data_IF_016891069789
#
_entry.id   IF_016891069789
#
_cell.length_a   1.000
_cell.length_b   1.000
_cell.length_c   1.000
_cell.angle_alpha   90.00
_cell.angle_beta   90.00
_cell.angle_gamma   90.00
#
_symmetry.space_group_name_H-M   'P 1'
#
loop_
_entity.id
_entity.type
_entity.pdbx_description
1 polymer ?
#
# COMPACT_ATOMS: atom_id res chain seq x y z
N UNK A 1 15.22 16.17 -1.73
CA UNK A 1 14.06 14.71 -2.36
C UNK A 1 12.81 15.14 -3.50
N UNK A 2 12.19 14.57 -4.52
CA UNK A 2 11.38 14.77 -5.56
C UNK A 2 9.98 14.34 -4.49
N UNK A 3 9.36 15.24 -4.27
CA UNK A 3 7.79 14.64 -3.53
C UNK A 3 7.23 13.21 -3.91
N UNK A 4 7.15 12.13 -3.52
CA UNK A 4 6.40 10.78 -4.14
C UNK A 4 5.24 11.08 -4.78
N UNK A 5 4.12 11.96 -4.15
CA UNK A 5 3.26 12.47 -4.71
C UNK A 5 3.00 13.40 -6.12
N UNK A 6 4.45 13.63 -6.73
CA UNK A 6 4.86 14.48 -7.57
C UNK A 6 4.97 13.12 -8.81
N UNK A 7 6.10 12.40 -8.16
CA UNK A 7 6.14 11.42 -8.90
C UNK A 7 5.09 10.74 -9.50
N UNK A 8 4.15 9.94 -8.86
CA UNK A 8 3.17 9.45 -8.56
C UNK A 8 2.08 10.07 -9.68
N UNK A 9 1.94 11.48 -9.74
CA UNK A 9 0.92 11.96 -10.48
C UNK A 9 1.62 12.21 -11.83
N UNK A 10 3.14 12.28 -12.28
CA UNK A 10 3.75 12.11 -13.25
C UNK A 10 3.50 10.59 -14.05
N UNK A 11 2.83 9.49 -13.16
CA UNK A 11 3.05 8.27 -13.89
C UNK A 11 1.27 8.03 -14.39
N UNK A 12 0.68 9.16 -13.59
CA UNK A 12 -0.71 9.07 -13.65
C UNK A 12 -1.06 9.78 -15.16
N UNK A 13 -0.25 11.26 -15.43
CA UNK A 13 -0.72 11.59 -16.91
C UNK A 13 0.24 11.18 -18.12
N UNK A 14 0.87 10.22 -17.91
CA UNK A 14 1.71 9.14 -18.68
C UNK A 14 0.35 8.52 -19.60
N UNK A 15 1.00 8.06 -20.74
CA UNK A 15 -0.05 7.43 -21.68
C UNK A 15 0.00 6.11 -21.25
N UNK A 16 1.14 5.60 -20.46
CA UNK A 16 1.68 4.03 -20.68
C UNK A 16 0.81 3.83 -18.87
N UNK A 17 0.04 2.20 -19.56
CA UNK A 17 -0.56 1.35 -18.95
C UNK A 17 0.42 1.21 -17.50
N UNK A 18 0.33 1.10 -16.31
CA UNK A 18 0.88 0.59 -15.05
C UNK A 18 0.29 -0.61 -14.32
N UNK A 19 0.55 -1.36 -13.88
CA UNK A 19 0.52 -1.95 -12.32
C UNK A 19 0.53 -1.63 -11.11
N UNK A 20 -0.41 -1.21 -10.33
CA UNK A 20 -0.27 -1.26 -8.81
C UNK A 20 -0.80 -2.33 -7.96
N UNK A 21 0.04 -3.70 -7.63
CA UNK A 21 -0.26 -4.57 -6.67
C UNK A 21 -0.44 -3.99 -5.20
N UNK A 22 -1.58 -4.59 -4.91
CA UNK A 22 -1.96 -4.27 -3.06
C UNK A 22 -0.87 -5.04 -2.48
N UNK A 23 0.33 -4.45 -1.45
CA UNK A 23 0.93 -4.71 0.00
C UNK A 23 -0.55 -4.83 0.98
N UNK A 24 0.06 -5.72 1.76
CA UNK A 24 -0.94 -5.76 3.21
C UNK A 24 -0.42 -6.04 4.41
N UNK A 25 1.21 -5.93 4.41
CA UNK A 25 1.98 -6.23 5.29
C UNK A 25 3.47 -5.72 4.87
N UNK A 26 4.72 -5.64 5.97
CA UNK A 26 6.01 -5.09 5.03
C UNK A 26 6.73 -6.31 4.32
N UNK A 27 6.26 -7.81 4.44
CA UNK A 27 6.62 -8.65 3.76
C UNK A 27 6.30 -8.68 2.08
N UNK A 28 4.89 -8.79 1.96
CA UNK A 28 4.07 -7.91 0.77
C UNK A 28 4.85 -6.58 0.07
N UNK A 29 5.53 -5.93 0.71
CA UNK A 29 5.90 -4.56 0.00
C UNK A 29 7.26 -4.91 -0.27
N UNK A 30 7.60 -5.60 0.31
CA UNK A 30 9.51 -6.08 -0.32
C UNK A 30 9.04 -6.84 -1.58
N UNK A 31 8.43 -8.18 -1.36
CA UNK A 31 8.00 -8.97 -2.34
C UNK A 31 8.08 -8.36 -3.55
N UNK A 32 6.92 -7.20 -3.58
CA UNK A 32 6.37 -6.21 -4.84
C UNK A 32 7.33 -5.68 -5.42
N UNK A 33 8.53 -4.89 -4.74
CA UNK A 33 9.67 -4.29 -4.86
C UNK A 33 10.56 -4.69 -5.79
N UNK A 34 10.95 -5.76 -5.28
CA UNK A 34 11.57 -7.07 -5.64
C UNK A 34 11.12 -7.58 -7.45
N UNK A 35 9.80 -7.53 -7.18
CA UNK A 35 9.23 -8.03 -8.64
C UNK A 35 9.69 -7.05 -9.56
N UNK A 36 9.55 -6.09 -9.13
CA UNK A 36 10.03 -4.48 -10.01
C UNK A 36 9.04 -3.95 -10.70
N UNK A 37 7.99 -3.61 -9.29
CA UNK A 37 6.83 -2.22 -9.35
C UNK A 37 7.48 -1.12 -8.96
N UNK A 38 7.06 -0.65 -10.00
CA UNK A 38 7.05 0.89 -9.68
C UNK A 38 6.40 1.83 -8.55
N UNK A 39 5.31 1.29 -8.00
CA UNK A 39 3.89 1.69 -7.48
C UNK A 39 3.68 0.35 -6.63
N UNK A 40 3.30 0.36 -5.39
CA UNK A 40 2.38 -0.04 -4.85
C UNK A 40 1.12 0.54 -3.88
N UNK A 41 0.56 -0.28 -3.90
CA UNK A 41 -0.68 0.20 -3.00
C UNK A 41 -0.80 -0.73 -1.76
N UNK A 42 -2.13 -0.13 -0.57
CA UNK A 42 -2.30 -1.08 0.51
C UNK A 42 -3.93 -0.89 0.15
N UNK A 43 -4.39 -2.08 1.03
CA UNK A 43 -5.85 -2.53 1.11
C UNK A 43 -6.00 -2.35 2.39
N UNK A 44 -7.11 -1.98 3.01
CA UNK A 44 -7.86 -1.45 4.53
C UNK A 44 -8.55 -3.72 5.23
N UNK A 45 -9.00 -4.20 4.21
CA UNK A 45 -9.24 -5.77 4.37
C UNK A 45 -7.72 -6.28 4.71
N UNK A 46 -6.97 -5.99 4.07
CA UNK A 46 -6.01 -7.06 3.97
C UNK A 46 -4.99 -6.51 5.06
N UNK A 47 -4.72 -5.23 5.56
CA UNK A 47 -4.19 -5.02 6.34
C UNK A 47 -4.88 -5.06 8.24
N UNK A 48 -6.44 -4.93 8.50
CA UNK A 48 -7.04 -5.39 8.85
C UNK A 48 -6.88 -7.23 9.62
N UNK A 49 -7.36 -7.63 8.25
CA UNK A 49 -7.04 -9.09 8.81
C UNK A 49 -5.32 -9.50 8.73
N UNK A 50 -4.67 -9.10 8.32
CA UNK A 50 -3.29 -9.36 8.85
C UNK A 50 -2.49 -8.92 10.41
N UNK A 51 -2.41 -7.56 10.59
CA UNK A 51 -2.81 -6.81 12.18
C UNK A 51 -3.56 -7.81 13.05
N UNK A 52 -5.21 -7.42 12.24
CA UNK A 52 -6.03 -8.29 14.07
C UNK A 52 -6.56 -9.32 13.53
N UNK A 53 -6.47 -10.08 12.66
CA UNK A 53 -7.21 -10.80 12.40
C UNK A 53 -8.56 -11.72 11.76
N UNK A 54 -9.16 -9.94 11.72
CA UNK A 54 -10.91 -9.48 11.77
C UNK A 54 -11.30 -9.51 10.43
N UNK A 55 -12.47 -9.31 9.87
CA UNK A 55 -12.99 -8.66 8.59
C UNK A 55 -12.88 -7.36 8.56
N UNK A 56 -12.83 -6.85 7.02
CA UNK A 56 -12.93 -5.19 6.97
C UNK A 56 -14.78 -4.92 7.36
N UNK A 57 -14.40 -4.44 8.61
CA UNK A 57 -15.85 -3.98 9.28
C UNK A 57 -15.76 -1.91 9.89
N UNK A 58 -14.72 -1.54 9.20
CA UNK A 58 -14.10 -0.23 10.16
C UNK A 58 -12.95 -0.22 11.11
N UNK A 59 -12.79 -1.40 11.98
CA UNK A 59 -12.06 -1.71 13.07
C UNK A 59 -11.00 -1.15 12.63
N UNK A 60 -10.18 -0.83 11.93
CA UNK A 60 -8.85 -0.34 11.48
C UNK A 60 -8.66 1.57 11.66
N UNK A 61 -10.48 1.72 11.91
CA UNK A 61 -9.99 3.38 12.70
C UNK A 61 -9.56 3.08 14.22
N UNK A 62 -9.67 2.10 15.05
CA UNK A 62 -8.88 1.77 16.38
C UNK A 62 -7.87 1.87 16.70
N UNK A 63 -7.11 0.89 15.41
CA UNK A 63 -5.78 0.56 15.10
C UNK A 63 -4.88 1.64 14.48
N UNK A 64 -5.51 2.80 14.29
CA UNK A 64 -4.73 3.55 12.57
C UNK A 64 -3.39 3.80 13.25
N UNK A 65 -3.24 4.18 14.91
CA UNK A 65 -1.57 4.41 14.94
C UNK A 65 -0.98 3.13 14.93
N UNK A 66 -0.82 2.26 14.38
CA UNK A 66 -0.16 1.22 14.41
C UNK A 66 0.24 0.95 12.75
N UNK A 67 -1.07 1.60 12.00
CA UNK A 67 -0.66 1.75 10.54
C UNK A 67 0.51 2.64 10.09
N UNK A 68 0.57 3.83 10.48
CA UNK A 68 1.16 4.92 10.09
C UNK A 68 3.01 4.30 10.60
N UNK A 69 3.03 3.42 11.47
CA UNK A 69 4.89 3.70 11.49
C UNK A 69 5.15 2.35 11.04
N UNK A 70 4.13 1.39 10.51
CA UNK A 70 4.88 0.15 9.68
C UNK A 70 4.92 -0.02 8.14
N UNK A 71 4.98 1.12 7.47
CA UNK A 71 4.91 1.59 6.28
C UNK A 71 5.40 2.90 5.61
#
# INVERSE_FOLDING_TARGET
MKSKAIAFRRLLEGEKLFMRPCAYDVLSAILIEQAGFEVIGTTGYGIAASLVGQPDIGLETVYFSEFLFEI
#
